data_IF_395631910729
#
_entry.id   IF_395631910729
#
_cell.length_a   1.000
_cell.length_b   1.000
_cell.length_c   1.000
_cell.angle_alpha   90.00
_cell.angle_beta   90.00
_cell.angle_gamma   90.00
#
_symmetry.space_group_name_H-M   'P 1'
#
loop_
_entity.id
_entity.type
_entity.pdbx_description
1 polymer ?
#
# COMPACT_ATOMS: atom_id res chain seq x y z
N UNK A 1 -0.03 -29.22 17.67
CA UNK A 1 -1.13 -28.70 17.65
C UNK A 1 -1.85 -27.54 16.76
N UNK A 2 -2.48 -27.69 15.93
CA UNK A 2 -2.81 -26.69 14.59
C UNK A 2 -4.01 -26.28 14.35
N UNK A 3 -4.10 -25.27 15.39
CA UNK A 3 -5.11 -24.76 16.59
C UNK A 3 -5.40 -23.35 15.25
N UNK A 4 -6.41 -23.54 14.02
CA UNK A 4 -6.96 -22.11 13.47
C UNK A 4 -7.60 -20.92 15.04
N UNK A 5 -7.07 -20.30 14.93
CA UNK A 5 -7.80 -19.18 15.57
C UNK A 5 -9.53 -18.81 15.43
N UNK A 6 -10.41 -18.57 16.62
CA UNK A 6 -11.75 -18.74 16.56
C UNK A 6 -11.57 -17.16 16.30
N UNK A 7 -12.07 -16.94 15.15
CA UNK A 7 -12.64 -16.00 14.61
C UNK A 7 -14.11 -15.65 14.96
N UNK A 8 -13.83 -14.32 15.74
CA UNK A 8 -15.48 -13.64 16.81
C UNK A 8 -15.95 -12.28 15.46
N UNK A 9 -16.79 -12.62 14.89
CA UNK A 9 -17.10 -11.19 14.31
C UNK A 9 -17.29 -11.71 12.75
N UNK A 10 -16.99 -10.73 11.87
CA UNK A 10 -17.29 -10.59 10.29
C UNK A 10 -15.58 -11.42 10.27
N UNK A 11 -15.80 -12.57 9.39
CA UNK A 11 -14.57 -13.59 9.29
C UNK A 11 -13.59 -12.47 7.77
N UNK A 12 -14.47 -12.14 7.20
CA UNK A 12 -13.42 -11.13 6.16
C UNK A 12 -13.28 -9.51 6.60
N UNK A 13 -13.38 -9.12 7.95
CA UNK A 13 -12.65 -8.19 8.65
C UNK A 13 -11.43 -8.79 9.20
N UNK A 14 -11.77 -9.48 10.05
CA UNK A 14 -10.89 -10.05 11.10
C UNK A 14 -9.97 -10.94 10.33
N UNK A 15 -9.77 -11.76 9.23
CA UNK A 15 -8.69 -11.74 7.89
C UNK A 15 -7.86 -10.95 7.15
N UNK A 16 -8.88 -9.79 7.03
CA UNK A 16 -8.22 -8.48 6.26
C UNK A 16 -7.05 -8.33 7.11
N UNK A 17 -7.17 -7.94 8.64
CA UNK A 17 -6.15 -7.50 9.51
C UNK A 17 -4.77 -8.04 9.47
N UNK A 18 -4.46 -9.32 8.93
CA UNK A 18 -3.35 -10.29 8.99
C UNK A 18 -2.61 -10.40 8.09
N UNK A 19 -1.42 -10.27 7.93
CA UNK A 19 -0.50 -10.25 7.08
C UNK A 19 -0.66 -12.27 6.93
N UNK A 20 -0.21 -12.94 5.65
CA UNK A 20 0.18 -13.88 5.36
C UNK A 20 1.16 -14.83 6.76
N UNK A 21 1.88 -13.80 6.59
CA UNK A 21 3.42 -14.05 7.86
C UNK A 21 2.74 -14.49 9.20
N UNK A 22 1.66 -13.72 9.51
CA UNK A 22 0.94 -13.65 10.51
C UNK A 22 0.27 -15.34 10.59
N UNK A 23 -0.35 -15.71 9.94
CA UNK A 23 -1.09 -16.85 9.72
C UNK A 23 -0.12 -18.35 10.58
N UNK A 24 -0.43 -19.08 11.26
CA UNK A 24 0.08 -20.43 11.48
C UNK A 24 0.23 -21.16 10.39
N UNK A 25 0.48 -22.00 10.20
CA UNK A 25 0.55 -23.04 9.45
C UNK A 25 -0.42 -23.68 9.17
N UNK A 26 -1.46 -24.14 10.13
CA UNK A 26 -2.79 -24.16 9.89
C UNK A 26 -3.76 -23.11 8.75
N UNK A 27 -3.28 -22.22 8.97
CA UNK A 27 -4.28 -21.33 8.56
C UNK A 27 -3.52 -20.99 7.55
N UNK A 28 -2.65 -20.85 6.72
CA UNK A 28 -2.03 -20.79 5.50
C UNK A 28 -2.01 -22.35 5.10
N UNK A 29 -2.33 -23.13 5.11
CA UNK A 29 -2.81 -24.62 4.54
C UNK A 29 -4.41 -24.76 4.43
N UNK A 30 -4.96 -24.01 5.43
CA UNK A 30 -6.91 -23.97 5.08
C UNK A 30 -6.87 -22.66 4.02
N UNK A 31 -6.29 -21.59 3.61
CA UNK A 31 -6.57 -20.46 3.10
C UNK A 31 -5.39 -21.17 1.73
N UNK A 32 -4.47 -22.12 1.93
CA UNK A 32 -4.21 -22.62 0.08
C UNK A 32 -5.13 -23.37 -0.43
N UNK A 33 -5.69 -24.42 0.29
CA UNK A 33 -6.91 -25.39 0.01
C UNK A 33 -7.77 -24.13 -0.75
N UNK A 34 -8.03 -22.76 -0.28
CA UNK A 34 -9.06 -21.86 -1.06
C UNK A 34 -8.14 -21.61 -2.48
N UNK A 35 -7.31 -21.54 -2.47
CA UNK A 35 -6.85 -20.96 -3.53
C UNK A 35 -5.58 -19.60 -3.21
N UNK A 36 -5.68 -19.38 -1.73
CA UNK A 36 -4.82 -18.19 -1.52
C UNK A 36 -3.38 -18.56 -1.32
N UNK A 37 -2.57 -17.83 -1.16
CA UNK A 37 -0.99 -17.84 -0.94
C UNK A 37 -0.33 -16.24 -0.63
N UNK A 38 0.48 -16.71 -0.13
CA UNK A 38 1.32 -15.19 0.06
C UNK A 38 1.10 -14.29 -0.94
N UNK A 39 1.17 -14.43 -1.95
CA UNK A 39 1.54 -13.52 -3.45
C UNK A 39 0.26 -12.96 -3.00
N UNK A 40 -0.83 -13.78 -3.38
CA UNK A 40 -2.03 -13.01 -3.42
C UNK A 40 -2.90 -12.93 -2.00
N UNK A 41 -2.40 -13.09 -1.00
CA UNK A 41 -3.13 -13.00 0.56
C UNK A 41 -2.33 -11.15 0.92
N UNK A 42 -1.45 -10.86 0.53
CA UNK A 42 -0.44 -9.80 0.47
C UNK A 42 0.04 -8.63 -0.50
N UNK A 43 -0.86 -9.14 -1.41
CA UNK A 43 -0.95 -8.62 -2.85
C UNK A 43 -1.36 -7.13 -2.82
N UNK A 44 -2.00 -6.95 -1.79
CA UNK A 44 -2.06 -5.51 -0.73
C UNK A 44 -0.93 -4.79 -0.91
N UNK A 45 -0.21 -4.40 -2.28
CA UNK A 45 1.70 -3.81 -2.03
C UNK A 45 1.30 -3.38 -0.87
N UNK A 46 2.36 -3.61 0.17
CA UNK A 46 2.70 -3.51 1.50
C UNK A 46 3.19 -1.95 1.14
N UNK A 47 2.22 -0.33 1.15
CA UNK A 47 3.32 0.58 0.63
C UNK A 47 3.30 0.79 2.46
N UNK A 48 4.37 1.12 2.41
CA UNK A 48 5.23 1.40 3.42
C UNK A 48 3.98 2.94 4.67
N UNK A 49 3.46 2.87 5.79
CA UNK A 49 2.87 3.47 6.20
C UNK A 49 4.00 4.83 6.17
N UNK A 50 3.08 6.17 6.38
CA UNK A 50 3.56 7.53 6.48
C UNK A 50 4.75 7.06 7.72
N UNK A 51 4.86 6.84 8.47
CA UNK A 51 5.83 7.21 9.35
C UNK A 51 6.58 6.79 9.49
N UNK A 52 6.93 4.97 8.58
CA UNK A 52 7.88 4.39 8.22
C UNK A 52 8.91 4.89 7.09
N UNK A 53 8.41 5.78 6.49
CA UNK A 53 9.21 6.85 4.90
C UNK A 53 9.99 7.48 5.74
N UNK A 54 11.19 7.65 5.20
CA UNK A 54 12.67 8.08 5.28
C UNK A 54 12.25 9.50 5.61
N UNK A 55 12.50 10.73 6.51
CA UNK A 55 12.40 12.04 6.49
C UNK A 55 12.46 12.77 5.03
N UNK A 56 13.46 11.87 4.00
CA UNK A 56 13.56 12.30 2.84
C UNK A 56 12.65 12.49 2.03
N UNK A 57 11.67 10.91 1.86
CA UNK A 57 10.63 10.59 1.02
C UNK A 57 9.60 11.27 1.51
N UNK A 58 9.27 11.51 2.69
CA UNK A 58 8.37 12.29 3.19
C UNK A 58 8.33 13.81 2.82
N UNK A 59 9.36 14.85 2.60
CA UNK A 59 9.63 15.55 2.12
C UNK A 59 9.37 15.84 0.69
N UNK A 60 9.97 14.67 -0.04
CA UNK A 60 9.19 14.32 -1.36
C UNK A 60 7.71 14.40 -1.85
N UNK A 61 7.20 13.72 -0.78
CA UNK A 61 5.95 13.37 -1.03
C UNK A 61 5.32 14.35 -1.07
N UNK A 62 5.70 15.12 0.67
CA UNK A 62 5.08 16.66 0.91
C UNK A 62 4.93 17.75 -0.19
N UNK A 63 5.93 17.34 -1.08
CA UNK A 63 6.31 18.18 -2.67
C UNK A 63 5.02 18.16 -3.90
N UNK A 64 4.97 17.09 -3.85
CA UNK A 64 3.42 16.24 -4.28
C UNK A 64 2.90 16.47 -3.41
N UNK A 65 2.61 17.24 -2.15
CA UNK A 65 0.91 17.44 -1.69
C UNK A 65 0.69 16.54 -0.86
N UNK A 66 1.28 15.21 -0.81
CA UNK A 66 1.02 14.05 0.26
C UNK A 66 1.15 14.72 1.46
N UNK A 67 0.44 14.19 2.69
CA UNK A 67 0.62 14.19 4.19
C UNK A 67 0.20 12.93 4.56
N UNK A 68 0.53 12.93 5.75
CA UNK A 68 0.09 11.59 6.76
C UNK A 68 -1.46 11.15 6.21
N UNK A 69 -2.02 12.17 6.67
CA UNK A 69 -3.59 11.89 6.96
C UNK A 69 -4.37 11.58 5.48
N UNK A 70 -3.84 12.26 3.98
CA UNK A 70 -3.95 12.07 2.57
C UNK A 70 -3.45 10.63 2.17
N UNK A 71 -2.16 10.13 2.83
CA UNK A 71 -1.88 8.56 2.51
C UNK A 71 -2.37 7.89 3.39
N UNK A 72 -3.32 8.02 4.55
CA UNK A 72 -3.56 7.09 5.75
C UNK A 72 -5.38 6.83 5.23
N UNK A 73 -5.51 7.64 3.89
CA UNK A 73 -6.75 7.40 3.63
C UNK A 73 -7.77 8.19 4.87
N UNK A 74 -7.14 9.34 5.84
CA UNK A 74 -7.72 10.26 6.85
C UNK A 74 -8.52 11.21 5.86
N UNK A 75 -7.75 11.59 4.76
CA UNK A 75 -7.90 13.07 3.96
C UNK A 75 -8.10 12.68 2.70
N UNK A 76 -8.67 13.56 1.43
CA UNK A 76 -8.78 13.51 0.17
C UNK A 76 -6.73 13.07 -0.28
N UNK A 77 -6.60 12.81 -1.29
CA UNK A 77 -5.46 12.50 -1.95
C UNK A 77 -5.45 14.24 -2.47
N UNK A 78 -3.63 14.31 -2.69
CA UNK A 78 -3.67 15.68 -3.47
C UNK A 78 -3.79 15.66 -5.44
N UNK A 79 -3.47 16.69 -5.32
CA UNK A 79 -4.06 16.46 -6.59
C UNK A 79 -3.32 16.26 -7.88
N UNK A 80 -1.83 16.42 -7.00
CA UNK A 80 -0.57 15.52 -8.25
C UNK A 80 -1.13 14.05 -8.29
N UNK A 81 -1.70 13.22 -7.78
CA UNK A 81 -1.90 12.06 -7.72
C UNK A 81 -2.96 11.86 -9.04
N UNK A 82 -4.20 12.86 -9.39
CA UNK A 82 -5.02 12.97 -10.37
C UNK A 82 -4.39 12.98 -11.80
N UNK A 83 -3.34 14.19 -11.27
CA UNK A 83 -2.30 14.27 -12.85
C UNK A 83 -1.50 13.70 -13.58
N UNK A 84 -1.75 13.63 -14.82
CA UNK A 84 -0.50 12.64 -15.66
C UNK A 84 0.70 13.68 -15.43
N UNK A 85 2.21 12.71 -15.72
CA UNK A 85 3.09 13.54 -15.88
C UNK A 85 3.73 14.94 -16.10
N UNK A 86 2.91 14.63 -17.62
CA UNK A 86 3.10 16.31 -18.29
C UNK A 86 2.11 17.18 -17.62
N UNK A 87 1.59 17.09 -16.54
CA UNK A 87 0.39 18.08 -16.04
C UNK A 87 1.11 18.41 -14.81
N UNK A 88 1.52 17.79 -13.91
CA UNK A 88 3.25 17.57 -12.96
C UNK A 88 3.61 19.13 -13.19
N UNK A 89 3.81 20.06 -11.99
CA UNK A 89 4.89 20.92 -11.71
C UNK A 89 6.16 20.02 -12.01
N UNK A 90 7.19 21.28 -12.58
CA UNK A 90 8.40 21.07 -12.38
C UNK A 90 8.99 20.39 -11.00
N UNK A 91 8.68 21.01 -10.21
CA UNK A 91 8.76 20.54 -8.71
C UNK A 91 8.08 19.14 -8.56
N UNK A 92 6.76 18.70 -8.30
CA UNK A 92 6.50 17.57 -8.45
C UNK A 92 7.42 16.80 -9.75
N UNK A 93 7.45 16.48 -10.73
CA UNK A 93 8.32 15.41 -11.71
C UNK A 93 9.35 15.67 -10.45
N UNK A 94 10.14 16.61 -10.45
CA UNK A 94 11.67 16.43 -9.89
C UNK A 94 11.24 15.64 -8.65
N UNK A 95 10.54 15.88 -7.78
CA UNK A 95 10.27 15.08 -6.29
C UNK A 95 10.26 13.68 -6.73
N UNK A 96 8.93 13.33 -7.31
CA UNK A 96 8.68 11.79 -8.29
C UNK A 96 9.82 11.33 -8.90
N UNK A 97 11.01 12.19 -9.36
CA UNK A 97 12.08 11.00 -10.04
C UNK A 97 13.07 10.99 -9.19
N UNK A 98 13.28 11.86 -8.12
CA UNK A 98 14.16 11.49 -6.91
C UNK A 98 13.41 10.43 -5.88
N UNK A 99 12.13 10.37 -6.11
CA UNK A 99 11.25 8.95 -5.23
C UNK A 99 11.53 7.53 -6.36
N UNK A 100 12.31 7.51 -7.51
CA UNK A 100 12.31 6.92 -8.51
C UNK A 100 11.24 6.60 -8.77
N UNK A 101 10.70 7.72 -9.23
CA UNK A 101 9.16 7.33 -10.66
C UNK A 101 9.71 7.77 -11.62
N UNK A 102 9.41 7.09 -12.83
CA UNK A 102 9.58 7.49 -14.27
C UNK A 102 7.68 7.70 -14.88
N UNK A 103 7.74 8.72 -15.79
CA UNK A 103 6.82 9.09 -16.59
C UNK A 103 5.74 7.86 -17.12
N UNK A 104 6.64 6.90 -17.45
CA UNK A 104 6.14 5.24 -17.74
C UNK A 104 5.34 4.93 -16.54
N UNK A 105 6.26 4.92 -15.07
CA UNK A 105 5.48 4.35 -14.25
C UNK A 105 4.24 4.74 -13.35
N UNK A 106 4.53 6.33 -13.45
CA UNK A 106 3.50 7.27 -13.36
C UNK A 106 2.29 7.15 -13.72
N UNK A 107 2.31 7.39 -14.61
CA UNK A 107 0.87 7.43 -16.23
C UNK A 107 0.73 5.88 -15.89
N UNK A 108 1.65 4.52 -15.40
CA UNK A 108 0.93 3.07 -15.45
C UNK A 108 -0.30 3.03 -14.86
N UNK A 109 -1.65 2.73 -15.24
CA UNK A 109 -2.66 2.45 -15.23
C UNK A 109 -2.88 1.53 -14.08
N UNK A 110 -1.94 -0.04 -13.85
CA UNK A 110 -2.05 -0.86 -13.19
C UNK A 110 -1.29 -0.87 -11.78
N UNK A 111 -1.61 0.02 -11.19
CA UNK A 111 -1.14 -0.06 -9.92
C UNK A 111 -2.32 -0.16 -9.24
#
# INVERSE_FOLDING_TARGET
>A
MTTIREVTGDPNEFWSELSWSDLSTAEQELWTQLGWNEDNWDDAVDFPEWDDLSNEDKKLWGVLGWTQSSWEGEDDIPESAEKLWDDLSSEEQAAAIELGYTQEKWDDEDI
#
